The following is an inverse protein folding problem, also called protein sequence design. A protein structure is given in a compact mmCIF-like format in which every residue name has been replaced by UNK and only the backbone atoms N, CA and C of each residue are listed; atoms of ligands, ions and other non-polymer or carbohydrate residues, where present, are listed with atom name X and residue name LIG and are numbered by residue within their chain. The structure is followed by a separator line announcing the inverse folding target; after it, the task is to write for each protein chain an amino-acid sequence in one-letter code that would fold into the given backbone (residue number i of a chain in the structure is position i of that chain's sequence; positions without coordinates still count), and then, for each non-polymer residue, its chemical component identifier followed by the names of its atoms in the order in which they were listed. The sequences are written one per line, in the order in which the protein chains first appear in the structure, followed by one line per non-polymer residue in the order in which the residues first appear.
data_IF_038489377199
#
_entry.id   IF_038489377199
#
_cell.length_a   1.000
_cell.length_b   1.000
_cell.length_c   1.000
_cell.angle_alpha   90.00
_cell.angle_beta   90.00
_cell.angle_gamma   90.00
#
_symmetry.space_group_name_H-M   'P 1'
#
loop_
_entity.id
_entity.type
_entity.pdbx_description
1 polymer ?
#
# COMPACT_ATOMS: atom_id res chain seq x y z
N UNK A 1 14.22 26.83 -14.09
CA UNK A 1 15.12 26.28 -13.32
C UNK A 1 15.66 24.87 -13.43
N UNK A 2 17.09 25.45 -13.49
CA UNK A 2 17.76 23.55 -13.68
C UNK A 2 17.73 22.57 -13.20
N UNK A 3 17.43 21.67 -13.67
CA UNK A 3 16.71 20.14 -13.44
C UNK A 3 17.79 19.51 -12.84
N UNK A 4 18.03 19.13 -11.42
CA UNK A 4 18.81 18.83 -10.70
C UNK A 4 19.77 17.40 -11.11
N UNK A 5 20.61 17.19 -11.44
CA UNK A 5 21.11 16.27 -12.39
C UNK A 5 21.18 15.04 -10.97
N UNK A 6 20.60 13.73 -11.64
CA UNK A 6 20.27 12.91 -10.61
C UNK A 6 21.42 11.98 -10.18
N UNK A 7 21.74 11.90 -9.10
CA UNK A 7 22.71 10.77 -8.95
C UNK A 7 23.08 9.49 -9.13
N UNK A 8 24.26 8.83 -9.32
CA UNK A 8 24.28 7.69 -10.08
C UNK A 8 22.89 6.51 -9.15
N UNK A 9 23.47 6.86 -7.76
CA UNK A 9 22.48 5.84 -6.82
C UNK A 9 21.01 5.99 -6.99
N UNK A 10 20.19 6.90 -7.12
CA UNK A 10 18.85 7.92 -7.86
C UNK A 10 18.50 7.23 -9.00
N UNK A 11 19.35 7.13 -9.86
CA UNK A 11 19.18 6.55 -11.41
C UNK A 11 19.17 4.89 -10.78
N UNK A 12 20.15 4.33 -10.64
CA UNK A 12 19.90 2.87 -10.22
C UNK A 12 18.52 2.78 -9.31
N UNK A 13 17.98 3.38 -8.37
CA UNK A 13 16.98 3.26 -7.67
C UNK A 13 15.57 3.17 -8.47
N UNK A 14 15.57 4.49 -9.79
CA UNK A 14 14.23 4.43 -9.99
C UNK A 14 14.56 3.29 -11.71
N UNK A 15 15.46 3.37 -11.84
CA UNK A 15 15.20 2.45 -12.91
C UNK A 15 14.93 0.86 -12.25
N UNK A 16 15.51 0.61 -11.46
CA UNK A 16 15.46 -1.04 -10.78
C UNK A 16 13.94 -1.02 -10.02
N UNK A 17 13.42 0.31 -9.42
CA UNK A 17 11.91 0.51 -9.10
C UNK A 17 10.96 0.63 -10.70
N UNK A 18 11.39 0.56 -11.62
CA UNK A 18 10.60 0.83 -12.75
C UNK A 18 10.26 -0.27 -13.50
N UNK A 19 11.45 -0.77 -13.21
CA UNK A 19 11.56 -2.34 -14.16
C UNK A 19 11.07 -3.69 -12.99
N UNK A 20 11.11 -3.42 -11.44
CA UNK A 20 9.97 -4.50 -11.22
C UNK A 20 9.01 -4.50 -10.79
N UNK A 21 8.40 -2.77 -11.09
CA UNK A 21 7.04 -3.36 -11.29
C UNK A 21 6.77 -3.63 -12.20
N UNK A 22 7.11 -3.28 -13.49
CA UNK A 22 6.61 -3.50 -14.83
C UNK A 22 6.38 -5.03 -15.23
N UNK A 23 8.07 -5.36 -15.09
CA UNK A 23 8.84 -6.52 -15.92
C UNK A 23 8.78 -7.69 -14.69
N UNK A 24 8.41 -7.35 -13.36
CA UNK A 24 8.63 -8.37 -12.33
C UNK A 24 10.33 -8.50 -11.50
N UNK A 25 10.18 -8.98 -10.30
CA UNK A 25 11.75 -8.69 -9.69
C UNK A 25 12.36 -10.21 -10.50
N UNK A 26 11.69 -11.26 -10.85
CA UNK A 26 12.40 -12.07 -11.00
C UNK A 26 13.16 -12.10 -12.62
N UNK A 27 12.15 -11.62 -13.19
CA UNK A 27 12.69 -11.36 -14.66
C UNK A 27 13.36 -9.98 -15.07
N UNK A 28 13.62 -9.37 -14.22
CA UNK A 28 14.70 -8.06 -14.20
C UNK A 28 16.35 -8.52 -14.03
N UNK A 29 16.65 -8.99 -14.76
CA UNK A 29 18.54 -9.09 -14.73
C UNK A 29 18.98 -7.68 -14.35
N UNK A 30 20.24 -7.56 -13.89
CA UNK A 30 20.94 -6.41 -13.48
C UNK A 30 21.73 -5.53 -14.55
N UNK A 31 22.09 -6.29 -15.72
CA UNK A 31 22.36 -5.56 -17.36
C UNK A 31 21.04 -4.73 -17.47
N UNK A 32 19.55 -5.39 -17.32
CA UNK A 32 18.76 -4.41 -17.81
C UNK A 32 18.64 -2.86 -16.92
N UNK A 33 18.92 -3.28 -15.80
CA UNK A 33 18.80 -1.72 -14.74
C UNK A 33 20.05 -1.37 -15.35
N UNK A 34 20.48 -1.98 -15.53
CA UNK A 34 22.01 -0.38 -15.65
C UNK A 34 21.90 -0.09 -17.02
N UNK A 35 21.35 -0.59 -18.15
CA UNK A 35 21.07 -0.31 -19.56
C UNK A 35 19.99 0.95 -19.36
N UNK A 36 18.90 1.08 -18.23
CA UNK A 36 17.63 1.63 -18.12
C UNK A 36 18.37 2.70 -17.56
N UNK A 37 19.37 2.79 -15.95
CA UNK A 37 20.05 3.81 -15.58
C UNK A 37 21.12 4.25 -16.32
N UNK A 38 21.03 4.18 -17.25
CA UNK A 38 22.70 4.62 -17.89
C UNK A 38 23.78 4.76 -17.51
N UNK A 39 24.40 3.95 -16.70
CA UNK A 39 25.04 3.97 -15.30
C UNK A 39 26.37 2.86 -16.01
N UNK A 40 27.32 2.78 -15.11
CA UNK A 40 28.51 1.70 -15.24
C UNK A 40 28.05 0.23 -14.16
N UNK A 41 28.21 -1.16 -14.63
CA UNK A 41 28.13 -2.28 -13.75
C UNK A 41 29.08 -1.93 -12.30
N UNK A 42 30.10 -1.28 -12.23
CA UNK A 42 30.77 -1.11 -10.74
C UNK A 42 29.73 -0.38 -10.24
N UNK A 43 29.21 0.92 -10.68
CA UNK A 43 28.08 1.84 -9.71
C UNK A 43 27.13 0.65 -9.00
N UNK A 44 26.20 -0.26 -9.78
CA UNK A 44 25.83 -0.56 -8.82
C UNK A 44 26.21 -1.27 -7.58
N UNK A 45 27.50 -2.72 -7.66
CA UNK A 45 28.16 -2.93 -6.66
C UNK A 45 28.42 -1.99 -5.56
N UNK A 46 29.12 -0.56 -6.17
CA UNK A 46 29.42 0.26 -4.98
C UNK A 46 28.40 0.90 -4.44
N UNK A 47 27.38 0.93 -5.10
CA UNK A 47 26.29 1.93 -3.80
C UNK A 47 25.12 0.67 -3.30
N UNK A 48 25.34 -0.63 -3.56
CA UNK A 48 24.19 -1.41 -3.20
C UNK A 48 24.79 -2.86 -3.28
N UNK A 49 26.04 -3.44 -3.65
CA UNK A 49 26.38 -4.46 -3.60
C UNK A 49 25.95 -5.55 -4.30
N UNK A 50 24.58 -5.66 -4.29
CA UNK A 50 23.56 -6.52 -4.72
C UNK A 50 22.55 -6.60 -4.87
N UNK A 51 21.88 -7.24 -6.13
CA UNK A 51 20.37 -7.01 -6.81
C UNK A 51 19.22 -7.06 -5.60
N UNK A 52 19.54 -8.03 -4.42
CA UNK A 52 18.65 -8.03 -3.43
C UNK A 52 18.63 -6.86 -2.47
N UNK A 53 19.91 -5.92 -2.15
CA UNK A 53 20.18 -4.81 -1.31
C UNK A 53 19.41 -3.80 -2.50
N UNK A 54 19.56 -3.50 -3.53
CA UNK A 54 18.68 -2.55 -4.36
C UNK A 54 17.47 -3.16 -4.52
N UNK A 55 16.70 -4.09 -4.42
CA UNK A 55 15.52 -4.54 -4.08
C UNK A 55 15.14 -4.11 -2.43
N UNK A 56 15.61 -3.95 -1.77
CA UNK A 56 14.96 -3.47 -0.50
C UNK A 56 15.81 -2.24 -0.01
N UNK A 57 15.99 -1.27 -1.10
CA UNK A 57 16.62 0.08 -1.07
C UNK A 57 15.28 0.46 -2.08
N UNK A 58 14.28 -0.21 -2.87
CA UNK A 58 13.17 0.07 -3.73
C UNK A 58 12.00 -0.16 -2.51
N UNK A 59 12.10 -1.17 -1.54
CA UNK A 59 11.23 -0.92 -1.13
C UNK A 59 11.01 -0.20 0.31
N UNK A 60 11.73 0.08 0.92
CA UNK A 60 11.74 1.39 1.43
C UNK A 60 11.91 2.69 0.97
N UNK A 61 12.22 2.78 -0.33
CA UNK A 61 11.83 4.40 -0.83
C UNK A 61 10.05 4.10 -1.32
N UNK A 62 9.25 2.86 -1.69
CA UNK A 62 7.87 3.06 -1.92
C UNK A 62 7.11 3.32 -0.49
N UNK A 63 7.77 2.35 0.88
CA UNK A 63 7.28 2.87 2.29
C UNK A 63 7.06 3.86 2.68
N UNK A 64 7.96 4.42 2.32
CA UNK A 64 8.88 5.93 2.76
C UNK A 64 7.58 6.85 2.03
N UNK A 65 7.23 6.53 0.75
CA UNK A 65 6.30 7.56 0.38
C UNK A 65 5.10 7.27 0.62
N UNK A 66 4.26 6.12 0.95
CA UNK A 66 3.14 5.99 1.07
C UNK A 66 3.31 6.67 2.84
N UNK A 67 4.28 6.27 3.43
CA UNK A 67 4.18 6.85 5.35
C UNK A 67 4.03 7.97 5.61
N UNK A 68 4.76 9.38 3.70
CA UNK A 68 4.99 10.70 3.92
C UNK A 68 3.56 11.29 3.52
N UNK A 69 2.72 10.14 3.22
CA UNK A 69 1.14 10.63 3.27
C UNK A 69 0.42 10.80 3.91
N UNK A 70 0.54 9.68 4.90
CA UNK A 70 -0.16 9.60 6.37
C UNK A 70 0.53 10.50 7.35
N UNK A 71 2.21 10.55 7.67
CA UNK A 71 2.77 11.34 8.38
C UNK A 71 2.16 12.74 7.73
N UNK A 72 2.08 13.53 7.15
CA UNK A 72 2.88 14.66 6.60
C UNK A 72 1.31 15.19 5.70
N UNK A 73 0.85 14.49 4.65
CA UNK A 73 0.33 15.05 3.39
C UNK A 73 -1.33 15.13 4.06
N UNK A 74 -1.95 13.99 4.92
CA UNK A 74 -2.78 13.78 5.51
C UNK A 74 -3.35 14.90 6.62
N UNK A 75 -2.37 14.99 7.42
CA UNK A 75 -2.94 15.78 8.26
C UNK A 75 -2.71 17.00 7.89
N UNK A 76 -2.15 17.69 6.98
CA UNK A 76 -2.03 19.11 6.21
C UNK A 76 -3.12 19.63 5.76
N UNK A 77 -4.23 18.36 5.67
CA UNK A 77 -5.53 18.85 5.25
C UNK A 77 -6.47 19.58 6.09
N UNK A 78 -7.22 20.56 5.71
CA UNK A 78 -8.41 21.11 6.98
C UNK A 78 -9.34 20.88 6.67
N UNK A 79 -9.69 19.48 6.62
CA UNK A 79 -10.89 18.67 6.98
C UNK A 79 -10.92 17.82 8.10
N UNK A 80 -12.13 17.33 8.08
CA UNK A 80 -12.48 15.93 9.14
C UNK A 80 -11.60 14.86 8.79
N UNK A 81 -11.21 14.40 10.08
CA UNK A 81 -10.90 13.20 9.96
C UNK A 81 -11.84 12.03 8.94
N UNK A 82 -12.66 12.15 9.06
CA UNK A 82 -13.33 10.91 7.79
C UNK A 82 -13.02 11.59 6.54
N UNK A 83 -12.73 12.59 6.16
CA UNK A 83 -12.19 13.68 4.81
C UNK A 83 -10.39 12.67 4.50
N UNK A 84 -10.20 12.95 5.75
CA UNK A 84 -8.84 12.39 5.70
C UNK A 84 -8.66 10.97 5.02
N UNK A 85 -9.72 10.56 5.78
CA UNK A 85 -9.66 8.83 5.56
C UNK A 85 -10.17 9.24 3.79
N UNK A 86 -10.86 9.72 3.69
CA UNK A 86 -11.43 9.34 2.20
C UNK A 86 -10.75 9.80 0.99
N UNK A 87 -9.57 10.64 1.51
CA UNK A 87 -8.49 11.39 1.02
C UNK A 87 -7.39 10.20 0.52
N UNK A 88 -7.68 9.01 1.02
CA UNK A 88 -6.39 8.20 0.86
C UNK A 88 -6.93 7.48 -0.25
N UNK A 89 -8.12 7.62 -0.86
CA UNK A 89 -8.88 6.85 -1.87
C UNK A 89 -8.59 7.52 -3.23
N UNK A 90 -8.41 8.99 -3.00
CA UNK A 90 -8.24 10.06 -3.84
C UNK A 90 -6.23 10.09 -4.29
N UNK A 91 -5.71 10.01 -3.20
CA UNK A 91 -4.44 10.05 -3.72
C UNK A 91 -3.84 8.54 -4.03
N UNK A 92 -5.04 7.00 -3.91
CA UNK A 92 -4.69 6.30 -4.65
C UNK A 92 -5.19 6.47 -6.25
N UNK A 93 -6.03 6.78 -6.91
CA UNK A 93 -6.48 7.21 -7.85
C UNK A 93 -5.75 8.43 -8.79
N UNK A 94 -4.98 9.23 -7.89
CA UNK A 94 -3.65 9.69 -8.76
C UNK A 94 -2.54 8.95 -8.73
N UNK A 95 -2.49 7.58 -8.05
CA UNK A 95 -1.27 6.73 -7.91
C UNK A 95 -1.74 6.28 -9.42
N UNK A 96 -3.27 5.86 -9.47
CA UNK A 96 -3.27 4.78 -10.34
C UNK A 96 -3.38 5.43 -11.48
N UNK A 97 -3.65 6.82 -12.02
CA UNK A 97 -3.32 7.30 -13.31
C UNK A 97 -1.90 7.40 -14.05
N UNK A 98 -0.71 7.70 -13.17
CA UNK A 98 0.62 7.59 -13.33
C UNK A 98 0.78 6.29 -14.65
N UNK A 99 1.65 7.04 -15.60
CA UNK A 99 1.74 6.06 -16.91
C UNK A 99 2.34 4.99 -16.21
N UNK A 100 3.79 4.59 -15.10
CA UNK A 100 4.54 4.07 -14.84
C UNK A 100 3.63 3.12 -12.89
N UNK A 101 2.33 3.34 -13.22
CA UNK A 101 1.63 2.06 -12.54
C UNK A 101 2.06 0.97 -12.74
N UNK A 102 2.15 0.01 -12.01
CA UNK A 102 2.45 -1.72 -12.50
C UNK A 102 1.91 -2.35 -10.79
N UNK A 103 1.22 -1.53 -10.12
CA UNK A 103 0.87 -2.06 -8.60
C UNK A 103 1.67 -1.96 -7.69
N UNK A 104 1.55 -2.57 -6.74
CA UNK A 104 2.29 -2.57 -5.45
C UNK A 104 3.67 -3.09 -5.52
N UNK A 105 4.33 -2.68 -5.21
CA UNK A 105 5.86 -3.57 -5.32
C UNK A 105 6.13 -4.63 -4.21
N UNK A 106 5.60 -4.48 -3.22
CA UNK A 106 5.04 -5.31 -2.29
C UNK A 106 4.31 -6.41 -2.38
N UNK A 107 3.05 -6.49 -2.69
CA UNK A 107 2.03 -7.24 -3.19
C UNK A 107 2.77 -7.75 -4.39
N UNK A 108 2.96 -7.64 -5.48
CA UNK A 108 4.11 -8.05 -6.31
C UNK A 108 5.00 -9.11 -6.05
N UNK A 109 5.95 -9.23 -5.34
CA UNK A 109 7.43 -9.47 -4.46
C UNK A 109 6.95 -10.69 -4.02
N UNK A 110 5.32 -10.44 -3.26
CA UNK A 110 5.30 -11.45 -2.09
C UNK A 110 4.57 -12.38 -3.69
N UNK A 111 3.58 -11.90 -4.56
CA UNK A 111 3.46 -12.66 -5.29
C UNK A 111 4.48 -13.48 -6.35
N UNK A 112 5.15 -12.93 -6.54
CA UNK A 112 6.75 -13.31 -7.11
C UNK A 112 7.74 -14.32 -6.67
N UNK A 113 7.91 -14.40 -5.36
CA UNK A 113 8.53 -15.01 -4.91
C UNK A 113 8.33 -16.56 -4.44
N UNK A 114 9.28 -17.41 -4.52
CA UNK A 114 8.93 -19.11 -4.12
C UNK A 114 8.08 -19.02 -2.47
N UNK A 115 7.26 -19.75 -2.42
CA UNK A 115 6.80 -19.81 -0.75
C UNK A 115 7.30 -19.55 0.14
N UNK A 116 8.80 -20.44 0.29
CA UNK A 116 9.43 -20.41 0.99
C UNK A 116 10.42 -18.84 1.27
N UNK A 117 10.49 -17.86 0.48
CA UNK A 117 11.30 -16.79 0.92
C UNK A 117 10.60 -15.99 1.73
N UNK A 118 11.22 -16.28 3.20
CA UNK A 118 10.62 -15.57 4.38
C UNK A 118 11.02 -14.32 4.32
N UNK A 119 12.23 -13.94 3.52
CA UNK A 119 12.52 -12.15 3.99
C UNK A 119 11.59 -11.58 3.37
N UNK A 120 11.10 -11.45 2.19
CA UNK A 120 10.36 -10.92 1.03
C UNK A 120 8.68 -11.07 1.91
N UNK A 121 8.34 -11.94 2.85
CA UNK A 121 7.36 -12.05 3.51
C UNK A 121 7.43 -10.63 4.52
N UNK A 122 8.44 -11.05 5.25
CA UNK A 122 9.06 -10.56 6.74
C UNK A 122 8.41 -9.15 6.38
N UNK A 123 9.32 -8.40 5.32
CA UNK A 123 9.55 -7.48 4.49
C UNK A 123 7.83 -6.38 3.98
N UNK A 124 7.42 -7.14 3.31
CA UNK A 124 5.81 -6.95 3.01
C UNK A 124 4.78 -7.25 4.43
N UNK A 125 5.51 -7.59 4.99
CA UNK A 125 4.46 -7.75 6.63
C UNK A 125 4.62 -6.61 7.31
N UNK A 126 5.60 -6.80 7.60
CA UNK A 126 6.29 -5.01 8.26
C UNK A 126 6.09 -3.79 7.95
N UNK A 127 5.80 -4.01 6.48
CA UNK A 127 5.12 -2.83 5.92
C UNK A 127 3.87 -2.76 6.24
N UNK A 128 3.08 -3.49 5.54
CA UNK A 128 1.49 -3.61 6.31
C UNK A 128 0.66 -3.64 7.36
N UNK A 129 2.07 -3.93 8.02
CA UNK A 129 1.36 -3.43 9.73
C UNK A 129 1.70 -2.16 10.32
N UNK A 130 2.78 -1.51 9.38
CA UNK A 130 3.12 -0.03 9.66
C UNK A 130 1.90 0.99 9.01
N UNK A 131 1.52 0.42 7.83
CA UNK A 131 0.35 0.73 7.01
C UNK A 131 -0.99 0.56 7.65
N UNK A 132 -1.11 -0.26 8.36
CA UNK A 132 -1.96 -0.69 9.45
C UNK A 132 -2.55 0.24 10.38
N UNK A 133 -1.60 0.28 11.27
CA UNK A 133 -1.12 1.16 12.19
C UNK A 133 -1.41 2.62 12.07
N UNK A 134 -0.97 3.21 10.80
CA UNK A 134 -1.57 4.63 10.72
C UNK A 134 -2.67 4.76 10.07
N UNK A 135 -3.63 3.94 9.65
CA UNK A 135 -5.09 4.16 9.21
C UNK A 135 -5.13 3.41 10.29
N UNK A 136 -5.19 3.02 11.17
CA UNK A 136 -6.00 1.91 12.78
C UNK A 136 -6.34 3.56 13.85
N UNK A 137 -5.13 4.64 13.68
CA UNK A 137 -4.78 5.79 14.44
C UNK A 137 -6.03 6.79 13.75
N UNK A 138 -5.88 7.02 12.27
CA UNK A 138 -6.78 7.99 11.82
C UNK A 138 -8.17 7.61 12.16
N UNK A 139 -8.92 6.15 12.02
CA UNK A 139 -10.29 5.67 12.46
C UNK A 139 -10.21 5.88 14.16
N UNK A 140 -9.29 5.51 14.79
CA UNK A 140 -9.12 5.68 16.33
C UNK A 140 -10.02 7.43 16.52
N UNK A 141 -8.60 8.19 15.65
CA UNK A 141 -9.55 9.61 15.65
C UNK A 141 -10.62 10.21 15.47
N UNK A 142 -11.21 9.10 14.31
CA UNK A 142 -12.23 9.52 13.77
C UNK A 142 -13.78 9.13 14.73
N UNK A 143 -13.76 8.80 15.99
CA UNK A 143 -14.19 8.39 17.00
C UNK A 143 -15.12 7.13 16.18
N UNK A 144 -14.25 6.40 15.54
CA UNK A 144 -15.61 5.17 14.87
C UNK A 144 -15.56 4.16 15.80
N UNK A 145 -16.77 3.41 15.83
CA UNK A 145 -17.04 2.08 16.99
C UNK A 145 -16.06 1.16 16.06
N UNK A 146 -15.68 0.25 17.14
CA UNK A 146 -14.89 -0.84 16.93
C UNK A 146 -13.59 -0.38 15.63
N UNK A 147 -12.73 0.17 15.64
CA UNK A 147 -11.76 1.27 15.00
C UNK A 147 -10.84 -0.34 14.21
N UNK A 148 -10.33 -1.37 15.25
CA UNK A 148 -9.68 -2.29 14.52
C UNK A 148 -10.81 -2.69 13.07
N UNK A 149 -11.85 -3.15 13.52
CA UNK A 149 -12.34 -4.26 12.39
C UNK A 149 -12.81 -2.78 11.36
N UNK A 150 -13.07 -1.58 11.30
CA UNK A 150 -13.22 -0.60 10.43
C UNK A 150 -11.58 -0.23 9.89
N UNK A 151 -10.59 -0.24 10.26
CA UNK A 151 -9.18 0.01 9.86
C UNK A 151 -8.83 -1.45 8.86
N UNK A 152 -9.43 -2.86 9.02
CA UNK A 152 -9.57 -3.98 8.54
C UNK A 152 -9.73 -4.28 7.30
N UNK A 153 -11.06 -3.72 7.49
CA UNK A 153 -12.19 -3.03 6.52
C UNK A 153 -11.17 -2.19 5.09
N UNK A 154 -11.19 -0.84 6.22
CA UNK A 154 -10.56 0.12 4.78
C UNK A 154 -9.01 -0.67 4.24
N UNK A 155 -8.33 -1.23 5.05
CA UNK A 155 -7.36 -1.89 4.55
C UNK A 155 -7.54 -2.86 3.09
N UNK A 156 -8.31 -4.07 3.54
CA UNK A 156 -8.82 -4.47 2.10
C UNK A 156 -9.40 -3.60 1.24
N UNK A 157 -10.40 -3.11 1.24
CA UNK A 157 -10.62 -2.27 0.34
C UNK A 157 -9.63 -1.41 -0.65
N UNK A 158 -8.54 -0.96 0.13
CA UNK A 158 -7.29 -0.64 -0.68
C UNK A 158 -6.69 -1.52 -1.52
N UNK A 159 -6.43 -2.67 -0.42
CA UNK A 159 -5.52 -3.43 -1.23
C UNK A 159 -6.31 -4.23 -2.61
N UNK A 160 -7.14 -4.48 -2.10
CA UNK A 160 -8.40 -5.07 -3.83
C UNK A 160 -8.33 -3.75 -4.31
N UNK A 161 -8.27 -2.37 -4.23
CA UNK A 161 -8.21 -1.31 -5.51
C UNK A 161 -7.09 -1.13 -6.18
N UNK A 162 -5.60 -1.66 -5.38
CA UNK A 162 -4.76 -1.97 -6.09
C UNK A 162 -4.58 -2.82 -6.64
N UNK A 163 -5.01 -4.09 -6.80
CA UNK A 163 -4.79 -5.00 -7.29
C UNK A 163 -6.04 -4.99 -8.84
N UNK A 164 -6.97 -4.88 -8.61
CA UNK A 164 -8.41 -4.13 -9.55
C UNK A 164 -7.64 -3.06 -10.26
N UNK A 165 -7.01 -1.97 -9.91
CA UNK A 165 -6.48 -1.16 -10.81
C UNK A 165 -5.52 -1.26 -11.84
N UNK A 166 -4.55 -2.27 -10.93
CA UNK A 166 -3.55 -3.11 -11.72
C UNK A 166 -4.09 -4.00 -13.19
N UNK A 167 -4.89 -4.84 -12.75
CA UNK A 167 -5.53 -5.86 -14.09
C UNK A 167 -5.98 -4.91 -15.08
N UNK A 168 -7.19 -4.42 -14.32
CA UNK A 168 -7.84 -3.55 -15.48
C UNK A 168 -7.59 -2.04 -15.84
N UNK A 169 -6.19 -1.63 -15.48
CA UNK A 169 -5.52 -0.54 -16.41
C UNK A 169 -6.80 1.01 -15.76
N UNK A 170 -7.49 0.69 -14.82
CA UNK A 170 -8.71 1.64 -14.46
C UNK A 170 -8.35 2.19 -13.49
N UNK A 171 -8.28 3.45 -13.63
CA UNK A 171 -8.39 4.65 -12.39
C UNK A 171 -9.26 4.52 -11.64
N UNK A 172 -10.36 4.68 -12.35
CA UNK A 172 -11.73 4.95 -11.90
C UNK A 172 -12.53 3.68 -10.73
N UNK A 173 -11.40 3.06 -10.71
CA UNK A 173 -11.53 1.90 -9.18
C UNK A 173 -11.66 2.41 -7.89
N UNK A 174 -10.43 3.56 -8.00
CA UNK A 174 -10.17 4.50 -6.65
C UNK A 174 -11.49 4.97 -6.45
N UNK A 175 -12.31 5.33 -7.12
CA UNK A 175 -13.70 6.32 -7.14
C UNK A 175 -14.56 4.87 -6.31
N UNK A 176 -14.83 4.01 -7.12
CA UNK A 176 -15.57 2.98 -6.43
C UNK A 176 -15.44 2.67 -5.15
N UNK A 177 -14.07 2.24 -4.51
CA UNK A 177 -13.10 2.40 -3.13
C UNK A 177 -13.58 3.35 -2.05
N UNK A 178 -13.89 4.47 -2.41
CA UNK A 178 -13.55 5.59 -2.19
C UNK A 178 -15.70 5.34 -1.45
N UNK A 179 -16.42 4.84 -2.68
CA UNK A 179 -17.50 5.06 -2.54
C UNK A 179 -17.67 3.93 -1.13
N UNK A 180 -17.24 2.53 -1.14
CA UNK A 180 -17.05 1.64 -0.40
C UNK A 180 -16.87 2.10 1.27
N UNK A 181 -15.74 2.68 0.71
CA UNK A 181 -15.10 3.25 2.28
C UNK A 181 -16.04 4.15 2.80
N UNK A 182 -16.37 4.91 2.27
CA UNK A 182 -17.99 5.67 2.62
C UNK A 182 -18.74 4.92 3.42
N UNK A 183 -19.44 4.10 2.67
CA UNK A 183 -20.95 3.07 3.49
C UNK A 183 -19.84 2.73 4.63
N UNK A 184 -18.71 1.95 4.94
CA UNK A 184 -17.94 1.21 5.91
C UNK A 184 -18.15 2.47 6.89
N UNK A 185 -17.56 3.71 6.69
CA UNK A 185 -17.63 4.34 7.94
C UNK A 185 -18.86 5.13 8.30
N UNK A 186 -19.93 5.20 7.27
CA UNK A 186 -21.20 5.48 7.63
C UNK A 186 -22.05 4.11 8.83
N UNK A 187 -22.16 3.13 8.18
CA UNK A 187 -22.29 2.22 8.86
C UNK A 187 -21.79 1.67 10.45
N UNK A 188 -20.58 2.64 10.59
CA UNK A 188 -20.12 2.25 12.05
C UNK A 188 -20.52 3.42 12.62
N UNK A 189 -21.12 4.49 12.42
CA UNK A 189 -21.26 5.55 13.42
C UNK A 189 -22.88 5.39 13.88
N UNK A 190 -23.71 4.07 12.95
CA UNK A 190 -24.85 4.13 13.57
C UNK A 190 -25.96 2.54 13.86
N UNK A 191 -24.55 1.93 13.61
CA UNK A 191 -24.79 0.19 13.88
C UNK A 191 -24.32 -0.49 15.73
N UNK A 192 -25.31 -1.59 16.24
CA UNK A 192 -24.94 -1.91 17.13
C UNK A 192 -23.34 -2.48 17.06
N UNK A 193 -22.71 -2.76 17.81
CA UNK A 193 -21.43 -3.28 17.77
C UNK A 193 -20.96 -4.87 18.01
N UNK A 194 -20.66 -5.05 16.69
CA UNK A 194 -19.54 -6.25 16.30
C UNK A 194 -19.91 -7.58 17.63
N UNK A 195 -19.56 -7.07 19.03
CA UNK A 195 -19.71 -8.20 19.78
C UNK A 195 -20.78 -7.98 20.76
N UNK A 196 -21.66 -6.56 20.53
CA UNK A 196 -23.07 -7.02 20.75
C UNK A 196 -24.02 -8.26 19.91
N UNK A 197 -23.50 -7.89 18.74
CA UNK A 197 -24.07 -9.01 17.78
C UNK A 197 -23.57 -10.33 18.05
N UNK A 198 -22.62 -10.46 18.76
CA UNK A 198 -21.98 -11.90 18.60
C UNK A 198 -22.23 -12.36 19.98
N UNK A 199 -22.66 -11.44 21.15
CA UNK A 199 -23.51 -12.18 21.88
C UNK A 199 -25.09 -12.29 21.98
N UNK A 200 -25.63 -11.73 21.21
CA UNK A 200 -26.73 -11.91 21.12
C UNK A 200 -26.91 -13.49 19.95
N UNK A 201 -25.92 -13.59 18.97
CA UNK A 201 -25.92 -14.39 18.11
C UNK A 201 -25.95 -16.31 19.11
N UNK A 202 -25.11 -16.18 19.96
CA UNK A 202 -24.83 -16.54 21.17
C UNK A 202 -25.58 -17.57 22.21
N UNK A 203 -26.89 -15.98 22.49
CA UNK A 203 -27.76 -16.37 23.55
C UNK A 203 -28.89 -16.76 22.63
N UNK A 204 -29.02 -16.13 21.14
CA UNK A 204 -30.38 -17.34 20.54
C UNK A 204 -30.28 -18.58 20.23
N UNK A 205 -28.37 -19.14 19.93
CA UNK A 205 -28.39 -20.38 19.72
C UNK A 205 -28.60 -21.08 20.70
N UNK A 206 -27.78 -20.67 22.44
CA UNK A 206 -28.88 -21.36 23.35
C UNK A 206 -30.59 -21.64 23.81
N UNK A 207 -30.87 -20.82 23.20
CA UNK A 207 -32.71 -20.64 23.30
C UNK A 207 -33.02 -22.16 22.25
N UNK A 208 -32.26 -22.20 21.50
CA UNK A 208 -33.04 -23.44 20.22
C UNK A 208 -32.38 -24.33 20.65
N UNK A 209 -31.38 -25.21 21.77
CA UNK A 209 -30.92 -26.40 22.66
C UNK A 209 -31.84 -26.59 23.66
N UNK A 210 -32.48 -26.17 24.17
CA UNK A 210 -33.68 -26.16 25.29
C UNK A 210 -35.01 -26.88 24.85
#
# INVERSE_FOLDING_TARGET
MKATRKSTEEKLLLAARRLFCRAGIHATGITRILEEAGVARASLYTHYGSKENLLKAVFDTEANMWFHWFDLDLPGLKCSVRERILALFDLLGKWFEKEDFFGCVFINAVAEHEKDSRWVKDVAGAYRDQIMGRLGALVVESGARDPHIVAQKLGLIIEGAIVTAMVTQNSQVAYIARLAAEDVLRCMECGPSLAENSASSAAAAALEST
#
